data_IF_317995370771
#
_entry.id   IF_317995370771
#
_cell.length_a   1.000
_cell.length_b   1.000
_cell.length_c   1.000
_cell.angle_alpha   90.00
_cell.angle_beta   90.00
_cell.angle_gamma   90.00
#
_symmetry.space_group_name_H-M   'P 1'
#
loop_
_entity.id
_entity.type
_entity.pdbx_description
1 polymer ?
#
# COMPACT_ATOMS: atom_id res chain seq x y z
N UNK A 1 26.43 -20.18 -37.56
CA UNK A 1 27.60 -19.87 -37.28
C UNK A 1 27.96 -20.17 -35.78
N UNK A 2 26.51 -19.22 -35.05
CA UNK A 2 26.77 -19.27 -33.52
C UNK A 2 27.16 -21.11 -32.57
N UNK A 3 26.46 -21.71 -33.55
CA UNK A 3 26.62 -22.84 -32.71
C UNK A 3 27.85 -23.92 -32.44
N UNK A 4 28.93 -23.69 -33.71
CA UNK A 4 30.15 -24.26 -33.64
C UNK A 4 31.22 -23.62 -32.34
N UNK A 5 30.79 -22.14 -31.91
CA UNK A 5 31.25 -21.57 -31.17
C UNK A 5 31.42 -22.40 -29.39
N UNK A 6 29.68 -22.16 -29.00
CA UNK A 6 29.49 -22.82 -27.23
C UNK A 6 29.88 -23.99 -27.47
N UNK A 7 29.88 -25.29 -28.73
CA UNK A 7 30.22 -26.35 -28.83
C UNK A 7 31.93 -26.21 -27.92
N UNK A 8 32.66 -25.09 -28.75
CA UNK A 8 33.83 -25.35 -28.29
C UNK A 8 34.29 -24.78 -26.74
N UNK A 9 33.55 -24.41 -26.36
CA UNK A 9 33.99 -23.28 -24.88
C UNK A 9 33.31 -24.38 -23.72
N UNK A 10 31.97 -24.93 -24.53
CA UNK A 10 32.12 -26.42 -23.59
C UNK A 10 33.22 -27.59 -23.33
N UNK A 11 33.44 -27.54 -24.57
CA UNK A 11 34.56 -28.82 -24.68
C UNK A 11 36.03 -27.89 -23.95
N UNK A 12 35.97 -27.20 -24.27
CA UNK A 12 37.50 -26.45 -23.24
C UNK A 12 37.12 -26.32 -21.65
N UNK A 13 35.72 -26.20 -21.48
CA UNK A 13 35.56 -25.82 -19.94
C UNK A 13 35.73 -27.46 -19.61
N UNK A 14 34.95 -28.46 -20.17
CA UNK A 14 35.09 -29.88 -19.80
C UNK A 14 36.59 -30.55 -19.31
N UNK A 15 37.22 -30.13 -20.85
CA UNK A 15 38.69 -30.60 -20.83
C UNK A 15 39.61 -29.62 -19.43
N UNK A 16 39.46 -28.97 -19.16
CA UNK A 16 39.75 -27.99 -18.23
C UNK A 16 39.56 -28.33 -16.57
N UNK A 17 38.22 -28.77 -16.78
CA UNK A 17 37.53 -29.65 -15.28
C UNK A 17 38.06 -30.70 -15.42
N UNK A 18 38.33 -31.74 -16.00
CA UNK A 18 39.14 -32.78 -16.15
C UNK A 18 40.52 -32.36 -15.96
N UNK A 19 41.38 -31.73 -16.39
CA UNK A 19 42.81 -32.15 -15.67
C UNK A 19 42.88 -31.65 -14.88
N UNK A 20 42.32 -30.56 -14.17
CA UNK A 20 42.57 -29.46 -12.80
C UNK A 20 41.76 -30.74 -11.31
N UNK A 21 40.99 -31.31 -11.66
CA UNK A 21 40.64 -32.37 -10.93
C UNK A 21 39.21 -31.65 -10.09
N UNK A 22 38.47 -32.04 -9.83
CA UNK A 22 37.09 -32.01 -8.98
C UNK A 22 37.58 -31.30 -7.89
N UNK A 23 38.28 -30.66 -7.27
CA UNK A 23 38.44 -29.92 -5.37
C UNK A 23 37.26 -29.59 -5.06
N UNK A 24 37.61 -31.14 -3.92
CA UNK A 24 36.08 -31.77 -3.20
C UNK A 24 35.95 -30.61 -2.33
N UNK A 25 34.57 -29.69 -2.00
CA UNK A 25 34.12 -28.80 -1.32
C UNK A 25 34.24 -29.13 0.12
N UNK A 26 35.21 -28.51 1.01
CA UNK A 26 35.29 -28.89 2.55
C UNK A 26 34.31 -29.07 2.99
N UNK A 27 33.82 -30.02 3.72
CA UNK A 27 32.53 -31.28 4.75
C UNK A 27 31.91 -30.27 5.11
N UNK A 28 32.38 -28.89 5.34
CA UNK A 28 32.11 -27.58 6.14
C UNK A 28 31.05 -26.77 4.98
N UNK A 29 31.44 -26.89 3.30
CA UNK A 29 31.23 -25.70 2.55
C UNK A 29 29.34 -25.14 2.27
N UNK A 30 28.67 -26.08 2.33
CA UNK A 30 27.24 -26.36 2.49
C UNK A 30 26.90 -25.56 3.91
N UNK A 31 27.42 -25.79 5.28
CA UNK A 31 27.06 -25.16 6.25
C UNK A 31 27.68 -23.58 6.50
N UNK A 32 28.53 -23.60 6.07
CA UNK A 32 29.13 -22.31 5.74
C UNK A 32 28.60 -21.14 4.93
N UNK A 33 27.73 -21.59 3.74
CA UNK A 33 27.02 -21.10 2.69
C UNK A 33 25.67 -20.53 3.48
N UNK A 34 25.00 -22.27 3.96
CA UNK A 34 23.60 -21.76 4.60
C UNK A 34 23.65 -20.80 5.57
N UNK A 35 24.76 -20.72 6.88
CA UNK A 35 24.95 -19.76 7.92
C UNK A 35 24.68 -18.51 7.66
N UNK A 36 25.76 -18.02 6.09
CA UNK A 36 25.53 -16.59 6.18
C UNK A 36 24.51 -16.65 5.27
N UNK A 37 23.68 -17.47 4.50
CA UNK A 37 22.43 -17.23 3.68
C UNK A 37 21.15 -17.02 5.20
N UNK A 38 21.05 -17.44 6.16
CA UNK A 38 20.23 -17.11 6.86
C UNK A 38 20.67 -16.21 7.91
N UNK A 39 21.91 -16.34 7.91
CA UNK A 39 22.39 -14.72 8.67
C UNK A 39 22.30 -13.62 8.12
N UNK A 40 21.91 -13.37 6.95
CA UNK A 40 21.61 -12.51 5.89
C UNK A 40 19.99 -12.40 5.44
N UNK A 41 18.96 -13.46 5.75
CA UNK A 41 18.37 -13.83 5.84
C UNK A 41 17.87 -12.89 7.16
N UNK A 42 17.95 -13.12 7.88
CA UNK A 42 17.13 -12.63 9.68
C UNK A 42 17.80 -10.77 9.30
N UNK A 43 18.96 -10.82 8.88
CA UNK A 43 19.07 -9.30 8.97
C UNK A 43 17.80 -8.64 7.65
N UNK A 44 17.31 -9.40 6.28
CA UNK A 44 16.79 -8.82 5.78
C UNK A 44 15.42 -9.00 6.07
N UNK A 45 14.95 -9.81 6.83
CA UNK A 45 13.29 -9.91 7.85
C UNK A 45 13.31 -8.62 9.22
N UNK A 46 14.16 -7.80 9.12
CA UNK A 46 14.19 -6.51 10.16
C UNK A 46 14.19 -5.30 9.12
N UNK A 47 14.29 -5.67 7.79
CA UNK A 47 13.08 -4.42 7.24
C UNK A 47 11.14 -4.00 7.95
N UNK A 48 11.84 -3.50 9.15
CA UNK A 48 10.77 -3.20 9.79
C UNK A 48 9.02 -3.07 9.02
N UNK A 49 8.27 -4.31 9.34
CA UNK A 49 7.07 -3.99 8.50
C UNK A 49 6.37 -3.24 9.99
N UNK A 50 7.09 -2.05 9.76
CA UNK A 50 6.22 -0.38 10.50
C UNK A 50 4.93 -0.19 9.72
N UNK A 51 3.73 -0.57 10.32
CA UNK A 51 2.72 -0.35 9.54
C UNK A 51 2.17 1.35 9.74
N UNK A 52 2.65 1.33 8.10
CA UNK A 52 2.70 3.31 7.68
C UNK A 52 0.92 3.75 8.50
N UNK A 53 -0.11 2.65 8.58
CA UNK A 53 -0.95 3.78 9.99
C UNK A 53 -1.13 3.20 10.82
N UNK A 54 -0.68 3.38 11.88
CA UNK A 54 -1.09 2.66 13.33
C UNK A 54 -2.31 2.52 13.30
N UNK A 55 -2.13 1.61 14.59
CA UNK A 55 -4.20 0.61 14.48
C UNK A 55 -4.94 1.67 15.17
N UNK A 56 -4.49 2.47 16.04
CA UNK A 56 -5.51 3.57 16.59
C UNK A 56 -5.94 4.52 15.58
N UNK A 57 -5.16 4.71 14.54
CA UNK A 57 -6.00 5.86 13.57
C UNK A 57 -7.21 5.34 12.99
N UNK A 58 -7.33 4.26 12.52
CA UNK A 58 -8.12 3.42 12.21
C UNK A 58 -9.35 2.92 13.00
N UNK A 59 -9.46 2.62 14.59
CA UNK A 59 -10.23 3.05 15.39
C UNK A 59 -11.34 4.44 15.07
N UNK A 60 -10.29 5.82 15.48
CA UNK A 60 -10.47 7.24 15.49
C UNK A 60 -11.21 7.35 13.79
N UNK A 61 -10.53 7.00 12.65
CA UNK A 61 -11.18 6.83 11.47
C UNK A 61 -12.85 6.19 11.79
N UNK A 62 -12.86 5.34 11.84
CA UNK A 62 -14.31 4.97 12.30
C UNK A 62 -15.32 5.63 13.53
N UNK A 63 -14.82 5.95 14.37
CA UNK A 63 -15.38 6.53 15.21
C UNK A 63 -16.05 7.66 14.46
N UNK A 64 -15.18 8.40 13.61
CA UNK A 64 -15.50 9.99 12.92
C UNK A 64 -16.54 9.67 12.05
N UNK A 65 -16.30 8.09 11.42
CA UNK A 65 -17.25 8.42 10.23
C UNK A 65 -18.86 7.67 11.27
N UNK A 66 -18.68 7.21 12.36
CA UNK A 66 -20.38 6.88 13.28
C UNK A 66 -20.65 8.01 13.36
N UNK A 67 -19.85 8.87 14.23
CA UNK A 67 -20.14 10.19 14.16
C UNK A 67 -20.97 10.87 13.58
N UNK A 68 -20.43 11.35 11.99
CA UNK A 68 -20.94 11.61 10.95
C UNK A 68 -22.17 11.00 10.88
N UNK A 69 -22.47 9.52 10.60
CA UNK A 69 -23.94 8.92 10.31
C UNK A 69 -24.71 9.36 11.28
N UNK A 70 -24.15 9.30 12.67
CA UNK A 70 -25.46 9.68 13.58
C UNK A 70 -25.74 11.07 13.54
N UNK A 71 -25.09 12.22 13.18
CA UNK A 71 -25.18 13.23 13.43
C UNK A 71 -26.00 14.13 11.64
N UNK A 72 -26.16 12.78 10.88
CA UNK A 72 -26.78 13.32 9.45
C UNK A 72 -28.14 12.23 10.08
N UNK A 73 -28.26 11.24 10.53
CA UNK A 73 -29.72 11.00 10.90
C UNK A 73 -30.47 11.19 12.10
N UNK A 74 -30.20 11.51 13.00
CA UNK A 74 -30.54 12.14 13.88
C UNK A 74 -30.64 13.50 14.76
N UNK A 75 -29.57 14.09 13.55
CA UNK A 75 -29.33 15.71 13.91
C UNK A 75 -30.90 16.55 12.84
N UNK A 76 -31.35 17.51 12.85
CA UNK A 76 -32.12 18.37 11.98
C UNK A 76 -30.55 18.64 11.03
N UNK A 77 -30.45 17.83 10.19
CA UNK A 77 -29.61 19.01 9.31
C UNK A 77 -30.15 19.26 8.19
N UNK A 78 -29.98 20.76 8.93
CA UNK A 78 -29.74 22.31 7.72
C UNK A 78 -29.10 22.20 6.98
N UNK A 79 -28.85 21.48 5.72
CA UNK A 79 -27.86 21.06 4.61
C UNK A 79 -27.49 22.33 3.99
N UNK A 80 -27.80 23.66 4.55
CA UNK A 80 -27.36 24.97 4.40
C UNK A 80 -26.03 24.79 5.10
N UNK A 81 -24.79 25.49 3.96
CA UNK A 81 -23.30 25.24 4.43
C UNK A 81 -23.14 26.52 5.42
N UNK A 82 -23.55 26.71 6.35
CA UNK A 82 -23.78 27.83 7.35
C UNK A 82 -22.31 27.48 8.03
N UNK A 83 -21.99 26.31 8.44
CA UNK A 83 -20.31 25.64 9.07
C UNK A 83 -19.15 26.41 8.43
N UNK A 84 -19.03 27.17 7.16
CA UNK A 84 -17.77 27.87 6.83
C UNK A 84 -18.10 29.37 6.62
N UNK A 85 -17.19 29.93 7.85
CA UNK A 85 -17.31 31.29 7.95
C UNK A 85 -17.30 32.23 6.37
N UNK A 86 -18.48 33.00 6.43
CA UNK A 86 -18.24 33.78 4.74
C UNK A 86 -17.08 34.23 4.59
N UNK A 87 -16.16 34.60 5.62
CA UNK A 87 -14.82 35.27 5.81
C UNK A 87 -13.52 34.45 4.87
N UNK A 88 -14.32 33.14 4.89
CA UNK A 88 -13.37 32.04 4.40
C UNK A 88 -13.45 31.51 3.45
N UNK A 89 -15.04 32.25 2.76
CA UNK A 89 -15.18 31.57 1.24
C UNK A 89 -14.53 32.67 0.48
N UNK A 90 -15.02 33.77 1.05
CA UNK A 90 -14.14 35.31 0.11
C UNK A 90 -12.53 35.22 -0.49
N UNK A 91 -12.46 34.49 0.32
CA UNK A 91 -10.88 34.27 0.59
C UNK A 91 -10.15 32.98 -0.57
N UNK A 92 -11.28 32.16 -0.43
CA UNK A 92 -11.62 31.32 -1.86
C UNK A 92 -11.87 32.08 -3.13
N UNK A 93 -12.54 32.40 -3.15
CA UNK A 93 -13.45 33.37 -4.14
C UNK A 93 -12.48 34.01 -4.74
N UNK A 94 -11.18 34.84 -4.57
CA UNK A 94 -10.28 35.70 -4.98
C UNK A 94 -9.51 33.94 -6.07
N UNK A 95 -9.72 33.19 -5.76
CA UNK A 95 -9.27 31.95 -6.77
C UNK A 95 -10.85 32.03 -7.88
N UNK A 96 -10.96 32.80 -8.94
CA UNK A 96 -11.80 32.83 -9.97
C UNK A 96 -12.22 31.86 -10.12
N UNK A 97 -11.98 30.46 -9.92
CA UNK A 97 -11.91 28.95 -10.40
C UNK A 97 -13.78 28.65 -9.60
N UNK A 98 -14.00 29.69 -8.23
CA UNK A 98 -15.34 28.85 -7.37
C UNK A 98 -16.55 29.89 -8.22
N UNK A 99 -15.70 31.59 -8.71
CA UNK A 99 -16.88 31.89 -9.32
C UNK A 99 -17.59 31.17 -10.56
N UNK A 100 -17.10 30.88 -11.30
CA UNK A 100 -17.62 29.85 -12.55
C UNK A 100 -18.31 28.71 -12.51
N UNK A 101 -17.92 28.12 -10.89
CA UNK A 101 -19.25 27.27 -10.62
C UNK A 101 -20.87 27.53 -10.73
N UNK A 102 -21.47 27.14 -11.54
CA UNK A 102 -22.61 27.47 -11.38
C UNK A 102 -23.19 26.90 -9.91
N UNK A 103 -23.82 27.64 -8.97
CA UNK A 103 -24.17 27.83 -7.90
C UNK A 103 -25.09 26.18 -7.62
N UNK A 104 -24.57 25.10 -7.43
CA UNK A 104 -25.11 24.05 -7.47
C UNK A 104 -25.90 23.93 -6.09
N UNK A 105 -27.21 23.85 -6.42
CA UNK A 105 -28.21 22.90 -5.23
C UNK A 105 -27.85 21.95 -5.13
N UNK A 106 -26.75 20.93 -4.31
CA UNK A 106 -27.31 19.57 -4.16
C UNK A 106 -28.21 19.50 -3.32
N UNK A 107 -28.77 18.65 -4.20
CA UNK A 107 -30.50 17.96 -3.44
C UNK A 107 -29.43 16.95 -2.75
N UNK A 108 -30.47 17.08 -0.93
CA UNK A 108 -29.78 15.83 0.07
C UNK A 108 -29.42 14.95 0.07
N UNK A 109 -30.30 14.09 -1.41
CA UNK A 109 -30.37 12.79 -1.68
C UNK A 109 -28.77 12.33 -2.74
N UNK A 110 -27.96 13.43 -3.43
CA UNK A 110 -26.73 13.42 -3.57
C UNK A 110 -26.02 13.37 -2.51
N UNK A 111 -25.92 14.49 -1.27
CA UNK A 111 -25.11 14.07 -0.08
C UNK A 111 -24.90 12.89 0.27
N UNK A 112 -26.54 12.03 0.62
CA UNK A 112 -26.22 10.76 0.86
C UNK A 112 -25.58 9.54 0.13
N UNK A 113 -26.29 9.90 -1.22
CA UNK A 113 -25.40 9.16 -2.08
C UNK A 113 -23.82 9.00 -1.97
N UNK A 114 -23.32 10.25 -2.15
CA UNK A 114 -22.12 10.78 -2.20
C UNK A 114 -21.08 10.09 -0.34
N UNK A 115 -21.86 10.57 0.58
CA UNK A 115 -21.37 9.77 2.07
C UNK A 115 -21.84 8.13 2.03
N UNK A 116 -22.64 7.80 1.24
CA UNK A 116 -22.57 6.67 1.04
C UNK A 116 -21.44 5.75 0.50
N UNK A 117 -21.16 6.46 -0.67
CA UNK A 117 -19.90 6.27 -1.55
C UNK A 117 -18.79 6.19 -0.72
N UNK A 118 -18.55 7.35 0.20
CA UNK A 118 -17.16 7.66 0.61
C UNK A 118 -17.03 6.20 1.75
N UNK A 119 -18.24 5.78 2.15
CA UNK A 119 -18.36 4.52 3.43
C UNK A 119 -18.16 3.35 2.75
N UNK A 120 -18.79 3.07 1.17
CA UNK A 120 -18.34 1.71 0.62
C UNK A 120 -17.27 1.67 0.32
N UNK A 121 -16.33 2.67 -0.38
CA UNK A 121 -14.66 3.15 -0.69
C UNK A 121 -13.95 2.65 0.89
N UNK A 122 -14.64 3.33 1.41
CA UNK A 122 -13.76 3.15 3.18
C UNK A 122 -13.70 1.66 3.56
N UNK A 123 -14.60 1.31 3.46
CA UNK A 123 -14.95 -0.87 3.61
C UNK A 123 -14.10 -1.60 2.45
N UNK A 124 -14.00 -1.05 1.47
CA UNK A 124 -12.91 -1.84 0.89
C UNK A 124 -12.03 -1.88 0.77
N UNK A 125 -11.59 -0.58 1.13
CA UNK A 125 -10.19 -0.48 1.44
C UNK A 125 -9.18 -0.84 2.43
N UNK A 126 -10.51 -1.18 3.87
CA UNK A 126 -10.21 -1.70 4.90
C UNK A 126 -10.17 -3.41 4.35
N UNK A 127 -11.07 -4.11 3.61
CA UNK A 127 -10.98 -5.25 2.92
C UNK A 127 -9.54 -5.58 2.56
N UNK A 128 -9.56 -4.93 1.40
CA UNK A 128 -8.04 -4.79 0.78
C UNK A 128 -6.79 -4.46 1.84
N UNK A 129 -6.96 -3.56 2.96
CA UNK A 129 -5.40 -3.77 3.43
C UNK A 129 -5.38 -4.87 4.20
N UNK A 130 -6.64 -5.61 4.73
CA UNK A 130 -6.89 -6.73 5.26
C UNK A 130 -6.30 -8.44 5.02
N UNK A 131 -6.67 -8.19 3.39
CA UNK A 131 -6.09 -9.25 2.45
C UNK A 131 -4.26 -9.21 2.26
N UNK A 132 -4.09 -7.60 2.21
CA UNK A 132 -2.43 -7.31 1.56
C UNK A 132 -1.90 -8.00 3.62
N UNK A 133 -2.57 -7.69 4.58
CA UNK A 133 -1.75 -8.00 5.68
C UNK A 133 -1.44 -9.32 5.96
N UNK A 134 -2.94 -10.10 5.40
CA UNK A 134 -2.86 -12.06 5.72
C UNK A 134 -2.28 -12.83 4.64
N UNK A 135 -1.48 -11.77 3.77
CA UNK A 135 -0.58 -12.34 2.35
C UNK A 135 0.99 -12.00 2.90
N UNK A 136 1.11 -10.82 3.58
CA UNK A 136 2.74 -10.28 3.70
C UNK A 136 3.25 -10.70 5.04
N UNK A 137 1.95 -11.00 6.14
CA UNK A 137 2.17 -11.63 7.10
C UNK A 137 2.39 -13.14 7.62
N UNK A 138 2.96 -13.52 6.69
CA UNK A 138 3.19 -14.74 6.32
C UNK A 138 5.08 -14.92 7.00
N UNK A 139 5.08 -14.77 8.49
CA UNK A 139 6.25 -15.30 8.90
C UNK A 139 6.42 -16.63 10.40
#
# INVERSE_FOLDING_TARGET
MQEDSQTKYDEFILKRIKEEGLEKPSLHFTNAVISKIEAQKVFNVEFDNKPLIPKYFWYTGAAIVVLLFSYLIYGKVDMGINWIPEERIEQLEHLRLLERLPSIDVSNSYVYAFIGLAFFVGVQVYMLKTHFDKRYFIN
#
